data_IF_122090470224
#
_entry.id   IF_122090470224
#
_cell.length_a   1.000
_cell.length_b   1.000
_cell.length_c   1.000
_cell.angle_alpha   90.00
_cell.angle_beta   90.00
_cell.angle_gamma   90.00
#
_symmetry.space_group_name_H-M   'P 1'
#
loop_
_entity.id
_entity.type
_entity.pdbx_description
1 polymer ?
#
# COMPACT_ATOMS: atom_id res chain seq x y z
N UNK A 1 -43.54 11.86 0.85
CA UNK A 1 -42.74 10.67 1.54
C UNK A 1 -41.69 10.61 1.08
N UNK A 2 -40.61 11.83 1.66
CA UNK A 2 -38.86 11.46 1.61
C UNK A 2 -38.43 10.28 2.00
N UNK A 3 -38.37 9.42 1.55
CA UNK A 3 -37.74 8.14 1.85
C UNK A 3 -36.25 8.67 1.87
N UNK A 4 -35.70 9.05 3.30
CA UNK A 4 -34.10 9.33 3.96
C UNK A 4 -33.44 8.09 3.79
N UNK A 5 -33.13 7.73 2.70
CA UNK A 5 -32.24 6.50 2.68
C UNK A 5 -31.09 7.08 3.76
N UNK A 6 -31.04 6.30 5.24
CA UNK A 6 -29.91 6.11 5.75
C UNK A 6 -28.77 5.77 5.01
N UNK A 7 -27.56 6.82 5.04
CA UNK A 7 -26.18 6.10 4.56
C UNK A 7 -25.97 5.29 5.45
N UNK A 8 -26.06 4.18 4.76
CA UNK A 8 -25.40 2.39 5.48
C UNK A 8 -24.09 2.84 5.61
N UNK A 9 -23.50 2.73 6.88
CA UNK A 9 -22.27 2.65 7.90
C UNK A 9 -21.09 1.63 6.90
N UNK A 10 -20.09 2.31 6.30
CA UNK A 10 -19.39 1.08 5.37
C UNK A 10 -18.29 0.99 6.71
N UNK A 11 -18.07 -0.63 6.66
CA UNK A 11 -17.34 -1.48 7.76
C UNK A 11 -15.94 -1.26 6.86
N UNK A 12 -15.02 -1.07 7.49
CA UNK A 12 -13.49 -0.96 6.84
C UNK A 12 -12.41 -1.23 7.81
N UNK A 13 -11.80 -1.64 7.30
CA UNK A 13 -10.17 -2.43 8.15
C UNK A 13 -9.55 -1.20 8.42
N UNK A 14 -8.91 -0.68 8.90
CA UNK A 14 -8.20 0.57 9.14
C UNK A 14 -6.72 -0.04 10.09
N UNK A 15 -5.40 0.35 9.58
CA UNK A 15 -4.13 0.49 10.13
C UNK A 15 -3.51 1.54 11.14
N UNK A 16 -4.07 1.19 12.51
CA UNK A 16 -3.73 1.77 13.25
C UNK A 16 -1.80 2.06 14.02
N UNK A 17 -1.11 2.65 13.69
CA UNK A 17 0.66 2.71 14.17
C UNK A 17 0.71 3.57 15.64
N UNK A 18 1.34 2.75 16.57
CA UNK A 18 1.53 3.43 17.57
C UNK A 18 2.67 2.92 18.41
N UNK A 19 3.82 4.18 19.34
CA UNK A 19 4.62 3.75 19.31
C UNK A 19 4.24 3.01 21.00
N UNK A 20 5.59 1.51 21.09
CA UNK A 20 6.09 1.51 21.75
C UNK A 20 6.98 1.79 22.56
N UNK A 21 7.06 1.73 23.80
CA UNK A 21 8.33 1.73 25.36
C UNK A 21 8.38 0.80 25.64
N UNK A 22 9.02 -0.60 25.04
CA UNK A 22 9.47 -1.65 25.53
C UNK A 22 10.79 -1.10 26.83
N UNK A 23 10.78 -2.23 28.05
CA UNK A 23 11.78 -2.25 28.46
C UNK A 23 12.70 -3.26 28.13
N UNK A 24 14.08 -3.52 28.58
CA UNK A 24 15.11 -4.53 27.98
C UNK A 24 14.18 -6.17 27.76
N UNK A 25 13.87 -6.78 28.96
CA UNK A 25 13.69 -7.79 28.91
C UNK A 25 12.18 -7.85 27.64
N UNK A 26 11.26 -7.21 27.94
CA UNK A 26 10.68 -7.11 26.46
C UNK A 26 11.55 -6.84 25.03
N UNK A 27 12.34 -6.03 25.03
CA UNK A 27 13.00 -5.80 23.83
C UNK A 27 13.77 -7.10 23.36
N UNK A 28 14.38 -7.82 24.65
CA UNK A 28 14.91 -9.13 24.49
C UNK A 28 13.49 -10.20 23.81
N UNK A 29 12.40 -10.31 24.64
CA UNK A 29 11.44 -11.28 24.22
C UNK A 29 10.95 -10.46 22.66
N UNK A 30 10.86 -9.58 22.31
CA UNK A 30 10.82 -9.10 20.96
C UNK A 30 11.54 -9.47 19.80
N UNK A 31 13.20 -9.45 19.96
CA UNK A 31 13.86 -10.00 19.15
C UNK A 31 14.36 -11.36 18.69
N UNK A 32 13.73 -12.18 20.28
CA UNK A 32 13.20 -13.72 19.87
C UNK A 32 12.33 -14.18 19.15
N UNK A 33 11.39 -13.91 19.23
CA UNK A 33 10.23 -13.39 18.20
C UNK A 33 10.19 -13.00 16.96
N UNK A 34 10.85 -12.08 16.75
CA UNK A 34 11.72 -11.76 15.49
C UNK A 34 12.65 -12.51 14.75
N UNK A 35 13.22 -13.26 15.48
CA UNK A 35 14.43 -14.48 15.29
C UNK A 35 13.89 -15.52 14.68
N UNK A 36 12.72 -15.68 15.94
CA UNK A 36 11.87 -17.43 15.27
C UNK A 36 10.81 -17.10 14.59
N UNK A 37 10.08 -16.16 14.03
CA UNK A 37 9.68 -15.72 13.05
C UNK A 37 10.93 -15.89 11.81
N UNK A 38 11.70 -15.54 12.12
CA UNK A 38 12.59 -15.59 10.20
C UNK A 38 13.25 -17.01 10.13
N UNK A 39 13.74 -17.65 11.42
CA UNK A 39 13.63 -19.49 11.31
C UNK A 39 12.23 -20.49 10.75
N UNK A 40 11.48 -20.00 11.42
CA UNK A 40 10.08 -20.70 10.76
C UNK A 40 10.11 -20.46 9.36
N UNK A 41 10.25 -19.25 8.64
CA UNK A 41 10.08 -19.04 7.76
C UNK A 41 11.43 -19.49 6.57
N UNK A 42 12.57 -19.55 7.11
CA UNK A 42 13.26 -20.25 6.52
C UNK A 42 13.25 -21.84 6.11
N UNK A 43 12.90 -22.17 7.68
CA UNK A 43 12.87 -23.97 7.63
C UNK A 43 11.69 -24.18 6.32
N UNK A 44 10.68 -23.56 6.95
CA UNK A 44 9.89 -24.38 6.07
C UNK A 44 9.46 -23.50 4.62
N UNK A 45 10.62 -23.18 4.34
CA UNK A 45 10.62 -22.54 2.31
C UNK A 45 11.85 -23.72 2.38
N UNK A 46 13.02 -24.50 2.80
CA UNK A 46 13.48 -25.47 2.84
C UNK A 46 12.80 -26.63 2.77
N UNK A 47 12.00 -26.92 3.64
CA UNK A 47 11.36 -27.80 3.46
C UNK A 47 10.36 -27.99 2.42
N UNK A 48 9.67 -26.86 2.24
CA UNK A 48 9.25 -27.26 1.17
C UNK A 48 9.99 -27.15 -0.29
N UNK A 49 10.87 -26.66 -0.02
CA UNK A 49 11.73 -26.84 -1.55
C UNK A 49 12.12 -28.13 -1.61
N UNK A 50 12.30 -28.90 -0.23
CA UNK A 50 13.21 -30.39 -0.45
C UNK A 50 12.19 -31.44 -0.88
N UNK A 51 10.83 -31.08 -0.42
CA UNK A 51 9.74 -32.31 -0.45
C UNK A 51 9.26 -32.01 -1.77
N UNK A 52 9.40 -30.56 -2.89
CA UNK A 52 8.91 -29.96 -3.79
C UNK A 52 10.04 -31.52 -4.93
N UNK A 53 11.05 -31.40 -4.57
CA UNK A 53 12.35 -32.00 -5.39
C UNK A 53 12.31 -33.26 -5.43
N UNK A 54 11.97 -33.99 -3.97
CA UNK A 54 11.61 -35.29 -4.01
C UNK A 54 10.58 -35.85 -4.66
N UNK A 55 9.38 -35.01 -4.78
CA UNK A 55 8.12 -34.93 -5.24
C UNK A 55 8.29 -35.37 -7.33
N UNK A 56 9.26 -34.40 -7.47
CA UNK A 56 9.79 -34.11 -8.75
C UNK A 56 10.41 -35.60 -9.49
N UNK A 57 10.77 -36.00 -8.42
CA UNK A 57 11.55 -37.43 -8.60
C UNK A 57 11.13 -38.32 -9.05
N UNK A 58 9.98 -38.03 -8.14
CA UNK A 58 8.85 -39.31 -7.91
C UNK A 58 7.49 -38.99 -9.57
N UNK A 59 8.14 -38.02 -10.82
CA UNK A 59 6.87 -37.77 -11.60
C UNK A 59 5.82 -37.11 -10.97
N UNK A 60 5.79 -36.47 -9.58
CA UNK A 60 4.43 -35.58 -9.32
C UNK A 60 5.03 -34.30 -9.88
N UNK A 61 4.40 -33.29 -10.58
CA UNK A 61 4.31 -32.00 -10.86
C UNK A 61 4.00 -31.20 -10.12
N UNK A 62 3.08 -31.20 -8.79
CA UNK A 62 2.52 -30.48 -8.39
C UNK A 62 2.82 -30.70 -6.57
N UNK A 63 3.07 -29.66 -5.56
CA UNK A 63 3.09 -30.00 -4.59
C UNK A 63 2.15 -28.86 -3.98
N UNK A 64 1.34 -29.95 -2.86
CA UNK A 64 0.55 -29.01 -2.24
C UNK A 64 0.85 -27.62 -1.30
N UNK A 65 0.47 -26.46 -1.99
CA UNK A 65 1.04 -25.54 -0.87
C UNK A 65 -0.34 -24.79 -0.19
N UNK A 66 -0.59 -25.62 1.04
CA UNK A 66 -1.69 -25.27 1.63
C UNK A 66 -1.37 -24.90 2.96
N UNK A 67 -2.48 -24.52 3.93
CA UNK A 67 -2.46 -24.84 5.14
C UNK A 67 -2.38 -25.55 5.82
N UNK A 68 -2.45 -26.80 5.26
CA UNK A 68 -2.76 -28.80 6.03
C UNK A 68 -1.16 -29.02 6.00
N UNK A 69 -0.67 -28.61 5.04
CA UNK A 69 1.02 -28.92 4.70
C UNK A 69 1.89 -28.11 5.72
N UNK A 70 1.92 -26.87 5.69
CA UNK A 70 2.57 -26.12 6.09
C UNK A 70 2.44 -25.80 7.77
N UNK A 71 1.05 -26.23 8.35
CA UNK A 71 0.98 -26.86 9.68
C UNK A 71 1.21 -27.99 10.05
N UNK A 72 1.39 -28.89 9.74
CA UNK A 72 1.96 -29.80 9.58
C UNK A 72 3.66 -29.98 9.74
N UNK A 73 4.12 -29.24 8.82
CA UNK A 73 5.71 -29.04 9.06
C UNK A 73 6.04 -28.02 9.72
N UNK A 74 5.07 -27.55 10.45
CA UNK A 74 5.65 -26.40 11.56
C UNK A 74 5.45 -26.98 12.44
N UNK A 75 4.63 -28.38 12.49
CA UNK A 75 4.50 -28.99 14.16
C UNK A 75 5.63 -30.08 14.13
N UNK A 76 5.75 -30.55 13.17
CA UNK A 76 7.28 -31.23 13.32
C UNK A 76 8.78 -30.42 13.88
N UNK A 77 8.85 -29.19 13.09
CA UNK A 77 9.55 -28.25 13.28
C UNK A 77 9.93 -27.43 15.10
N UNK A 78 8.58 -27.64 15.34
CA UNK A 78 7.97 -27.65 17.02
C UNK A 78 8.94 -28.20 17.99
N UNK A 79 8.78 -29.92 18.00
CA UNK A 79 9.70 -30.71 18.27
C UNK A 79 10.37 -30.65 17.93
N UNK A 80 11.25 -30.73 17.04
CA UNK A 80 12.71 -30.68 16.95
C UNK A 80 13.35 -29.37 17.96
N UNK A 81 12.85 -28.54 17.64
CA UNK A 81 13.31 -27.41 18.01
C UNK A 81 12.36 -26.53 19.27
N UNK A 82 12.23 -27.21 20.65
CA UNK A 82 11.38 -26.62 21.58
C UNK A 82 11.68 -24.98 21.84
N UNK A 83 12.93 -24.36 21.70
CA UNK A 83 12.63 -22.73 21.96
C UNK A 83 11.51 -22.18 21.11
N UNK A 84 10.81 -22.61 19.81
CA UNK A 84 10.06 -22.14 18.89
C UNK A 84 8.60 -22.21 20.03
N UNK A 85 8.55 -22.93 21.27
CA UNK A 85 7.70 -22.86 22.04
C UNK A 85 7.18 -21.29 23.15
N UNK A 86 8.29 -21.02 23.03
CA UNK A 86 8.34 -19.39 23.62
C UNK A 86 8.19 -18.50 23.00
N UNK A 87 7.43 -18.88 21.35
CA UNK A 87 6.93 -17.07 20.81
C UNK A 87 5.21 -18.42 20.80
N UNK A 88 4.60 -17.02 20.53
CA UNK A 88 3.17 -17.26 20.50
C UNK A 88 2.69 -17.73 19.04
N UNK A 89 1.52 -18.70 19.40
CA UNK A 89 1.46 -19.90 18.34
C UNK A 89 0.95 -19.12 16.99
N UNK A 90 0.16 -18.58 17.34
CA UNK A 90 -0.46 -17.76 16.50
C UNK A 90 0.35 -16.35 15.37
N UNK A 91 1.17 -16.05 15.97
CA UNK A 91 2.86 -15.84 15.74
C UNK A 91 3.23 -16.24 14.55
N UNK A 92 3.74 -17.83 14.73
CA UNK A 92 4.50 -19.26 13.67
C UNK A 92 3.93 -19.11 12.77
N UNK A 93 2.17 -19.45 13.47
CA UNK A 93 0.98 -20.02 12.40
C UNK A 93 1.34 -18.26 11.04
N UNK A 94 1.34 -17.34 11.54
CA UNK A 94 1.10 -16.56 10.40
C UNK A 94 2.36 -16.04 9.70
N UNK A 95 3.39 -16.58 10.06
CA UNK A 95 4.64 -16.96 9.59
C UNK A 95 4.73 -17.64 8.24
N UNK A 96 3.69 -19.18 8.26
CA UNK A 96 3.78 -19.98 7.30
C UNK A 96 2.35 -19.64 6.39
N UNK A 97 1.53 -18.74 6.70
CA UNK A 97 0.27 -18.00 6.04
C UNK A 97 0.68 -16.92 4.72
N UNK A 98 2.03 -16.08 5.20
CA UNK A 98 2.93 -15.27 4.58
C UNK A 98 3.26 -15.68 3.64
N UNK A 99 3.98 -17.14 4.22
CA UNK A 99 4.99 -18.05 3.24
C UNK A 99 3.59 -18.55 1.77
N UNK A 100 2.49 -19.27 2.28
CA UNK A 100 1.65 -19.70 0.97
C UNK A 100 1.10 -18.60 0.55
N UNK A 101 0.96 -17.21 1.10
CA UNK A 101 0.59 -16.02 0.19
C UNK A 101 2.13 -15.15 -0.83
N UNK A 102 2.80 -15.74 -0.19
CA UNK A 102 4.23 -15.59 -1.04
C UNK A 102 4.12 -16.37 -2.49
N UNK A 103 3.73 -17.75 -2.49
CA UNK A 103 4.13 -18.92 -3.17
C UNK A 103 2.68 -18.63 -3.99
N UNK A 104 1.40 -18.24 -3.49
CA UNK A 104 0.63 -17.62 -4.79
C UNK A 104 0.51 -16.91 -5.68
N UNK A 105 1.37 -15.58 -4.99
CA UNK A 105 2.13 -14.54 -5.60
C UNK A 105 2.95 -14.81 -6.80
N UNK A 106 3.80 -15.78 -6.56
CA UNK A 106 4.81 -16.27 -7.45
C UNK A 106 3.79 -17.24 -8.56
N UNK A 107 2.90 -18.03 -8.11
CA UNK A 107 2.66 -19.13 -8.89
C UNK A 107 1.39 -18.52 -9.85
N UNK A 108 1.03 -17.01 -9.85
CA UNK A 108 0.31 -16.12 -10.28
C UNK A 108 0.97 -15.24 -11.13
N UNK A 109 2.25 -15.43 -11.28
CA UNK A 109 3.27 -14.54 -12.14
C UNK A 109 3.49 -12.81 -11.71
N UNK A 110 2.73 -12.63 -10.49
CA UNK A 110 2.40 -11.46 -9.84
C UNK A 110 3.97 -11.21 -8.71
N UNK A 111 4.30 -11.96 -8.47
CA UNK A 111 6.01 -11.81 -7.76
C UNK A 111 6.92 -12.76 -8.12
N UNK A 112 8.47 -12.50 -7.91
CA UNK A 112 9.03 -13.30 -7.86
C UNK A 112 9.14 -14.98 -6.73
N UNK A 113 10.14 -15.84 -6.61
CA UNK A 113 10.14 -17.03 -6.06
C UNK A 113 10.01 -16.46 -4.50
N UNK A 114 9.58 -16.59 -3.55
CA UNK A 114 10.19 -16.89 -2.01
C UNK A 114 11.77 -16.62 -1.78
N UNK A 115 12.00 -15.73 -1.25
CA UNK A 115 13.74 -15.45 -0.58
C UNK A 115 13.64 -15.76 1.10
N UNK A 116 14.41 -16.36 1.11
CA UNK A 116 15.25 -16.28 2.19
C UNK A 116 15.56 -15.22 3.41
N UNK A 117 14.78 -15.30 4.21
CA UNK A 117 15.16 -14.26 5.52
C UNK A 117 16.80 -13.99 6.19
N UNK A 118 16.58 -12.94 5.96
CA UNK A 118 18.66 -12.67 6.52
C UNK A 118 17.80 -11.44 8.12
N UNK A 119 18.61 -11.54 8.76
CA UNK A 119 19.12 -10.41 10.22
C UNK A 119 19.11 -9.72 9.44
N UNK A 120 20.07 -9.26 8.27
CA UNK A 120 20.60 -7.88 7.71
C UNK A 120 19.63 -6.97 6.64
N UNK A 121 18.88 -7.79 5.71
CA UNK A 121 17.11 -7.31 5.30
C UNK A 121 16.24 -7.87 5.92
N UNK A 122 15.92 -7.74 6.96
CA UNK A 122 14.70 -8.38 7.70
C UNK A 122 12.91 -7.15 7.68
N UNK A 123 11.81 -8.26 7.38
CA UNK A 123 10.65 -7.58 7.67
C UNK A 123 10.73 -7.89 9.14
N UNK A 124 10.98 -6.69 9.40
CA UNK A 124 11.19 -6.27 11.21
C UNK A 124 10.06 -6.66 11.89
N UNK A 125 9.06 -7.30 11.82
CA UNK A 125 8.16 -7.39 12.33
C UNK A 125 6.99 -8.85 11.97
N UNK A 126 6.31 -9.04 13.33
CA UNK A 126 5.84 -10.29 13.67
C UNK A 126 4.29 -9.90 13.97
N UNK A 127 3.34 -10.83 13.80
CA UNK A 127 2.00 -10.66 13.84
C UNK A 127 1.55 -11.61 14.79
N UNK A 128 0.83 -11.05 15.89
CA UNK A 128 0.07 -11.95 16.67
C UNK A 128 -1.75 -11.63 16.49
N UNK A 129 -2.04 -13.05 16.07
CA UNK A 129 -3.59 -12.82 15.91
C UNK A 129 -4.53 -12.52 17.39
N UNK A 130 -5.42 -12.03 17.50
CA UNK A 130 -6.42 -11.24 18.11
C UNK A 130 -7.35 -12.71 18.75
N UNK A 131 -7.43 -13.68 19.80
CA UNK A 131 -8.18 -14.49 19.80
C UNK A 131 -8.60 -13.83 21.75
N UNK A 132 -9.36 -12.83 22.10
CA UNK A 132 -9.23 -12.22 23.05
C UNK A 132 -7.96 -12.16 23.87
N UNK A 133 -7.03 -12.66 23.43
CA UNK A 133 -6.13 -12.37 24.42
C UNK A 133 -5.18 -11.00 24.50
N UNK A 134 -5.78 -10.49 23.89
CA UNK A 134 -4.74 -8.89 23.74
C UNK A 134 -5.66 -7.94 24.52
N UNK A 135 -5.39 -7.37 25.67
CA UNK A 135 -5.44 -6.41 26.28
C UNK A 135 -5.33 -4.97 26.40
N UNK A 136 -6.18 -4.46 26.25
CA UNK A 136 -5.68 -2.86 26.29
C UNK A 136 -6.01 -1.69 26.84
N UNK A 137 -5.37 -1.09 27.79
CA UNK A 137 -5.73 0.15 28.48
C UNK A 137 -5.34 1.04 27.96
N UNK A 138 -5.56 2.28 29.13
CA UNK A 138 -5.50 3.71 28.75
C UNK A 138 -3.80 3.60 28.02
N UNK A 139 -2.53 3.16 28.52
CA UNK A 139 -1.30 3.69 28.23
C UNK A 139 -0.39 2.14 27.99
N UNK A 140 -1.33 0.96 28.38
CA UNK A 140 -0.52 -0.32 27.85
C UNK A 140 -1.22 -1.28 27.59
N UNK A 141 -0.39 -2.21 26.66
CA UNK A 141 -0.84 -3.35 25.58
C UNK A 141 -0.18 -4.71 26.38
N UNK A 142 -1.37 -5.34 26.78
CA UNK A 142 -0.87 -6.78 27.20
C UNK A 142 -0.75 -7.70 26.38
N UNK A 143 0.33 -8.18 25.53
CA UNK A 143 0.41 -9.55 24.17
C UNK A 143 0.54 -10.90 25.04
N UNK A 144 0.23 -12.12 24.24
CA UNK A 144 0.06 -12.92 24.75
C UNK A 144 1.78 -13.64 24.78
N UNK A 145 2.17 -13.82 25.77
CA UNK A 145 3.20 -14.71 26.07
C UNK A 145 4.53 -13.66 26.41
N UNK A 146 4.07 -12.65 25.58
CA UNK A 146 5.06 -11.03 25.79
C UNK A 146 4.71 -10.77 27.06
N UNK A 147 3.93 -10.12 27.50
CA UNK A 147 3.46 -9.25 29.09
C UNK A 147 3.29 -8.08 28.60
N UNK A 148 3.46 -7.45 29.35
CA UNK A 148 2.66 -5.58 29.19
C UNK A 148 3.69 -4.96 28.50
N UNK A 149 3.71 -3.64 27.59
CA UNK A 149 4.32 -3.11 27.20
C UNK A 149 3.81 -1.54 27.18
N UNK A 150 4.44 -0.43 27.68
CA UNK A 150 4.10 0.91 27.58
C UNK A 150 3.61 1.64 26.05
N UNK A 151 2.18 2.30 25.73
CA UNK A 151 2.23 2.94 24.54
C UNK A 151 2.09 4.32 24.64
N UNK A 152 2.41 5.17 23.72
CA UNK A 152 1.67 6.23 23.70
C UNK A 152 1.13 6.87 21.84
N UNK A 153 -0.32 7.47 21.93
CA UNK A 153 -0.49 7.53 21.07
C UNK A 153 -2.19 9.31 21.12
N UNK A 154 -2.45 9.52 20.28
CA UNK A 154 -3.18 10.60 20.66
C UNK A 154 -4.48 10.57 21.43
N UNK A 155 -5.31 11.46 22.19
CA UNK A 155 -6.40 10.58 22.67
C UNK A 155 -7.57 9.95 21.84
N UNK A 156 -7.70 10.49 20.29
CA UNK A 156 -8.35 9.86 19.42
C UNK A 156 -8.28 8.80 19.25
N UNK A 157 -6.87 8.20 18.84
CA UNK A 157 -6.49 7.20 18.75
C UNK A 157 -6.75 6.20 19.54
N UNK A 158 -6.60 6.37 21.22
CA UNK A 158 -7.12 5.68 22.27
C UNK A 158 -8.25 5.27 22.29
N UNK A 159 -9.81 6.34 21.96
CA UNK A 159 -11.06 5.83 22.09
C UNK A 159 -10.92 4.74 20.72
N UNK A 160 -10.76 5.32 20.07
CA UNK A 160 -10.40 4.27 18.42
C UNK A 160 -10.33 2.80 18.85
N UNK A 161 -9.23 2.74 19.77
CA UNK A 161 -8.17 1.34 20.06
C UNK A 161 -9.55 0.95 21.08
N UNK A 162 -10.44 1.50 21.75
CA UNK A 162 -11.30 0.82 22.91
C UNK A 162 -12.63 0.51 22.12
N UNK A 163 -13.48 1.22 21.35
CA UNK A 163 -14.08 0.71 20.59
C UNK A 163 -14.37 -0.15 19.56
N UNK A 164 -13.54 0.00 18.87
CA UNK A 164 -12.84 -0.66 17.69
C UNK A 164 -12.54 -2.73 17.99
N UNK A 165 -13.27 -3.08 16.98
CA UNK A 165 -12.82 -4.73 17.24
C UNK A 165 -11.68 -4.77 16.68
N UNK A 166 -10.63 -5.13 17.36
CA UNK A 166 -9.16 -5.41 16.99
C UNK A 166 -8.83 -7.27 16.19
N UNK A 167 -8.75 -7.14 15.32
CA UNK A 167 -8.90 -8.32 14.65
C UNK A 167 -7.08 -8.58 14.69
N UNK A 168 -6.01 -8.17 14.87
CA UNK A 168 -4.77 -8.63 14.70
C UNK A 168 -3.87 -7.56 15.12
N UNK A 169 -2.62 -7.73 16.03
CA UNK A 169 -1.87 -6.52 16.35
C UNK A 169 -0.31 -7.05 15.38
N UNK A 170 0.39 -6.47 14.80
CA UNK A 170 1.25 -6.63 14.42
C UNK A 170 2.96 -5.34 14.75
N UNK A 171 4.07 -6.39 15.39
CA UNK A 171 4.88 -5.46 16.06
C UNK A 171 6.10 -5.56 15.33
N UNK A 172 6.54 -4.19 15.13
CA UNK A 172 7.09 -3.99 14.06
C UNK A 172 8.60 -2.77 14.46
N UNK A 173 9.62 -3.43 14.37
CA UNK A 173 10.97 -2.90 14.92
C UNK A 173 11.44 -1.77 13.68
N UNK A 174 11.07 -0.51 13.75
CA UNK A 174 11.75 0.14 12.57
C UNK A 174 13.23 1.53 13.27
N UNK A 175 13.80 0.96 12.66
CA UNK A 175 15.56 1.47 12.95
C UNK A 175 15.73 1.01 14.83
N UNK A 176 15.52 2.07 15.67
CA UNK A 176 15.64 2.14 16.88
C UNK A 176 14.05 1.77 17.57
N UNK A 177 13.13 1.88 16.78
CA UNK A 177 11.92 2.47 17.87
C UNK A 177 11.13 0.64 17.64
N UNK A 178 10.16 0.82 18.08
CA UNK A 178 9.14 -0.66 18.25
C UNK A 178 7.79 0.32 18.45
N UNK A 179 7.10 -0.50 17.52
CA UNK A 179 5.57 -0.02 16.93
C UNK A 179 4.56 -0.98 17.06
N UNK A 180 3.47 -1.02 17.88
CA UNK A 180 2.43 -1.84 17.41
C UNK A 180 1.26 -1.39 16.32
N UNK A 181 1.20 -2.16 15.17
CA UNK A 181 -0.22 -1.87 14.29
C UNK A 181 -0.90 -2.68 14.05
N UNK A 182 -2.45 -1.96 15.08
CA UNK A 182 -3.33 -2.86 15.24
C UNK A 182 -3.72 -2.79 13.99
N UNK A 183 -5.09 -3.79 13.05
CA UNK A 183 -5.53 -4.32 12.07
C UNK A 183 -7.21 -4.01 13.18
N UNK A 184 -7.44 -2.77 12.69
CA UNK A 184 -9.37 -2.81 13.71
C UNK A 184 -10.41 -2.53 12.49
N UNK A 185 -11.50 -3.11 13.12
CA UNK A 185 -12.68 -2.96 12.34
C UNK A 185 -13.33 -1.32 12.80
N UNK A 186 -13.62 -0.60 12.26
CA UNK A 186 -14.22 1.04 12.35
C UNK A 186 -15.54 0.87 11.04
N UNK A 187 -16.66 1.96 11.53
CA UNK A 187 -17.34 2.21 10.61
C UNK A 187 -16.82 3.81 10.20
N UNK A 188 -17.19 3.63 8.93
CA UNK A 188 -17.32 5.11 8.41
C UNK A 188 -18.67 5.51 7.60
N UNK A 189 -18.21 6.95 7.66
CA UNK A 189 -19.70 7.33 7.39
C UNK A 189 -19.39 7.75 5.54
N UNK A 190 -19.96 7.51 4.80
CA UNK A 190 -19.69 8.02 3.38
C UNK A 190 -19.80 9.61 3.47
N UNK A 191 -18.81 10.34 2.75
CA UNK A 191 -18.61 11.45 2.48
C UNK A 191 -19.87 12.12 1.61
N UNK A 192 -20.14 13.58 1.68
CA UNK A 192 -21.39 13.93 0.71
C UNK A 192 -21.46 14.07 0.12
N UNK A 193 -21.85 13.42 -1.18
CA UNK A 193 -21.75 13.40 -3.24
C UNK A 193 -21.79 15.02 -3.40
N UNK A 194 -20.75 15.05 -4.09
CA UNK A 194 -20.51 16.27 -4.72
C UNK A 194 -20.98 16.73 -6.06
N UNK A 195 -21.41 15.46 -7.17
CA UNK A 195 -21.67 15.53 -8.40
C UNK A 195 -20.52 15.64 -9.22
N UNK A 196 -18.98 16.20 -8.42
CA UNK A 196 -17.49 16.15 -9.58
C UNK A 196 -17.17 15.15 -9.75
N UNK A 197 -16.60 15.10 -11.09
CA UNK A 197 -15.52 14.09 -11.23
C UNK A 197 -13.75 14.68 -11.33
N UNK A 198 -12.82 13.99 -11.34
CA UNK A 198 -11.59 14.31 -11.70
C UNK A 198 -10.88 13.50 -12.23
N UNK A 199 -9.84 13.92 -13.05
CA UNK A 199 -9.16 13.15 -13.60
C UNK A 199 -7.58 13.85 -13.53
N UNK A 200 -6.55 13.08 -13.07
CA UNK A 200 -5.42 12.82 -11.89
C UNK A 200 -4.40 12.74 -12.85
N UNK A 201 -3.57 13.29 -13.55
CA UNK A 201 -2.00 13.11 -14.31
C UNK A 201 -0.62 13.24 -13.13
N UNK A 202 -0.35 12.49 -13.38
CA UNK A 202 0.99 11.98 -12.22
C UNK A 202 2.31 12.16 -13.08
N UNK A 203 2.99 13.46 -12.06
CA UNK A 203 4.47 13.84 -13.16
C UNK A 203 5.43 14.14 -12.12
N UNK A 204 6.83 14.05 -12.65
CA UNK A 204 7.97 14.34 -12.14
C UNK A 204 8.11 15.76 -11.34
N UNK A 205 7.78 16.71 -12.39
CA UNK A 205 8.51 17.83 -11.99
C UNK A 205 6.72 18.33 -10.88
N UNK A 206 5.50 18.19 -11.27
CA UNK A 206 4.45 18.55 -10.51
C UNK A 206 3.98 17.06 -10.00
N UNK A 207 3.84 17.16 -8.84
CA UNK A 207 3.47 15.54 -8.05
C UNK A 207 2.30 15.15 -8.85
N UNK A 208 1.27 16.03 -9.10
CA UNK A 208 0.01 15.82 -9.65
C UNK A 208 -1.18 16.68 -9.76
N UNK A 209 -1.28 16.74 -11.46
CA UNK A 209 -2.36 17.66 -12.38
C UNK A 209 -3.51 17.28 -12.61
N UNK A 210 -4.38 18.44 -11.97
CA UNK A 210 -6.01 17.98 -11.74
C UNK A 210 -6.50 18.43 -13.28
N UNK A 211 -7.58 18.25 -13.93
CA UNK A 211 -8.38 17.84 -14.54
C UNK A 211 -9.17 19.47 -14.88
N UNK A 212 -9.57 20.19 -13.60
CA UNK A 212 -9.62 21.62 -13.28
C UNK A 212 -8.82 22.30 -13.21
N UNK A 213 -7.47 21.86 -13.71
CA UNK A 213 -6.03 22.63 -13.70
C UNK A 213 -4.98 22.85 -12.32
N UNK A 214 -5.51 22.73 -11.49
CA UNK A 214 -5.09 22.79 -10.02
C UNK A 214 -3.82 21.72 -10.28
N UNK A 215 -2.33 22.45 -10.02
CA UNK A 215 -1.28 21.85 -9.94
C UNK A 215 -0.94 21.62 -8.92
N UNK A 216 -0.40 20.27 -8.12
CA UNK A 216 0.33 19.92 -6.58
C UNK A 216 1.72 20.01 -6.91
N UNK A 217 2.37 20.61 -6.31
CA UNK A 217 3.97 20.60 -6.42
C UNK A 217 4.05 19.55 -5.22
N UNK A 218 5.67 18.77 -5.71
CA UNK A 218 6.36 17.97 -4.82
C UNK A 218 6.81 18.66 -3.07
N UNK A 219 6.58 17.91 -2.13
CA UNK A 219 6.72 18.48 -1.00
C UNK A 219 8.65 18.47 -1.14
N UNK A 220 8.75 19.55 -0.62
CA UNK A 220 10.43 19.77 -0.37
C UNK A 220 10.96 18.74 0.55
N UNK A 221 11.80 17.96 0.16
CA UNK A 221 12.63 17.35 1.19
C UNK A 221 14.01 17.41 0.68
N UNK A 222 14.72 18.66 0.16
CA UNK A 222 16.19 18.82 0.04
C UNK A 222 16.79 19.01 1.16
N UNK A 223 16.01 19.13 2.49
CA UNK A 223 17.01 19.21 3.34
C UNK A 223 16.98 17.90 4.21
N UNK A 224 15.86 17.13 4.14
CA UNK A 224 16.73 15.84 4.68
C UNK A 224 17.50 15.02 3.75
N UNK A 225 17.31 15.03 2.16
CA UNK A 225 18.03 14.33 1.03
C UNK A 225 19.63 14.68 1.07
N UNK A 226 19.18 15.92 1.67
CA UNK A 226 21.19 16.53 1.72
C UNK A 226 21.33 15.74 3.05
N UNK A 227 20.89 15.89 4.45
CA UNK A 227 21.16 14.88 5.70
C UNK A 227 21.48 13.27 5.30
N UNK A 228 20.45 12.71 4.83
CA UNK A 228 20.47 11.29 4.11
C UNK A 228 21.45 11.07 3.77
N UNK A 229 22.23 12.02 2.80
CA UNK A 229 22.95 11.27 1.67
C UNK A 229 24.77 12.10 2.33
N UNK A 230 24.51 12.65 3.00
CA UNK A 230 26.10 12.79 3.91
C UNK A 230 26.42 12.27 5.19
N UNK A 231 24.73 10.98 5.83
CA UNK A 231 25.02 10.41 6.61
C UNK A 231 25.32 9.06 6.39
N UNK A 232 24.87 8.61 4.98
CA UNK A 232 25.40 7.42 3.66
C UNK A 232 26.93 7.96 3.72
N UNK A 233 27.70 8.51 3.49
CA UNK A 233 28.87 8.93 2.87
C UNK A 233 29.96 8.77 4.45
N UNK A 234 29.05 9.17 5.39
CA UNK A 234 29.64 9.06 6.79
C UNK A 234 29.70 7.35 7.69
N UNK A 235 28.71 6.88 6.94
CA UNK A 235 28.62 5.47 7.38
C UNK A 235 29.61 4.33 6.66
N UNK A 236 29.78 4.86 4.91
CA UNK A 236 30.23 4.05 4.16
C UNK A 236 31.81 3.87 4.76
N UNK A 237 32.20 5.02 5.52
CA UNK A 237 34.06 5.36 5.90
C UNK A 237 33.94 4.80 7.39
N UNK A 238 33.02 4.35 8.03
CA UNK A 238 32.93 3.14 9.18
C UNK A 238 33.25 1.79 9.24
N UNK A 239 33.75 1.25 10.20
CA UNK A 239 34.02 -0.03 10.31
C UNK A 239 32.65 -0.67 10.96
N UNK A 240 31.99 -1.69 9.65
CA UNK A 240 30.76 -2.35 10.37
C UNK A 240 30.72 -2.67 11.34
N UNK A 241 29.21 -2.41 12.11
CA UNK A 241 29.57 -2.77 13.09
C UNK A 241 29.59 -2.54 14.26
N UNK A 242 30.41 -1.29 14.01
CA UNK A 242 31.35 -0.44 15.50
C UNK A 242 29.93 0.13 16.33
N UNK A 243 30.51 0.86 17.41
CA UNK A 243 29.52 1.63 18.24
C UNK A 243 29.24 3.05 17.15
N UNK A 244 31.02 3.42 17.08
CA UNK A 244 30.44 4.69 15.80
C UNK A 244 29.50 4.67 14.57
N UNK A 245 29.63 3.02 13.91
CA UNK A 245 28.74 2.73 12.67
C UNK A 245 27.42 2.80 13.23
N UNK A 246 27.39 2.24 14.37
CA UNK A 246 25.68 2.45 14.95
C UNK A 246 25.21 3.52 15.30
N UNK A 247 25.84 4.43 16.23
CA UNK A 247 25.96 5.49 16.36
C UNK A 247 24.98 6.35 14.78
N UNK A 248 25.84 6.55 13.80
CA UNK A 248 25.88 6.87 12.40
C UNK A 248 24.19 6.17 11.68
N UNK A 249 24.12 5.19 11.93
CA UNK A 249 22.95 4.61 11.41
C UNK A 249 21.50 4.43 11.98
N UNK A 250 21.75 4.88 13.60
CA UNK A 250 20.90 5.44 14.13
C UNK A 250 20.40 6.73 14.15
N UNK A 251 21.17 7.99 13.98
CA UNK A 251 21.34 9.36 13.07
C UNK A 251 20.50 9.26 11.68
N UNK A 252 20.90 8.31 10.72
CA UNK A 252 20.88 8.11 9.86
C UNK A 252 19.34 7.83 9.53
N UNK A 253 18.92 6.48 10.39
CA UNK A 253 17.45 6.42 10.38
C UNK A 253 16.50 7.14 11.24
N UNK A 254 16.48 8.30 11.50
CA UNK A 254 15.93 9.29 11.75
C UNK A 254 15.80 10.28 11.19
N UNK A 255 16.71 10.83 10.18
CA UNK A 255 16.21 11.94 9.08
C UNK A 255 15.56 10.49 8.21
N UNK A 256 15.65 9.52 7.43
CA UNK A 256 15.03 8.90 6.62
C UNK A 256 13.51 8.76 7.13
N UNK A 257 13.31 8.60 9.04
CA UNK A 257 11.85 8.81 9.51
C UNK A 257 11.42 9.95 9.37
N UNK A 258 11.70 11.02 9.58
CA UNK A 258 11.43 12.16 9.31
C UNK A 258 10.96 12.64 7.87
N UNK A 259 11.80 12.41 6.93
CA UNK A 259 11.10 12.72 5.44
C UNK A 259 9.83 11.42 5.11
N UNK A 260 10.10 10.37 5.32
CA UNK A 260 8.50 9.83 5.40
C UNK A 260 7.46 10.05 6.35
N UNK A 261 8.01 10.21 7.43
CA UNK A 261 7.04 10.87 7.89
C UNK A 261 6.00 12.18 7.48
N UNK A 262 7.29 12.77 6.56
CA UNK A 262 6.83 14.00 6.34
C UNK A 262 5.79 14.10 4.85
N UNK A 263 6.36 13.11 3.89
CA UNK A 263 5.76 12.90 2.61
C UNK A 263 4.41 12.02 3.27
N UNK A 264 4.30 11.09 4.12
CA UNK A 264 2.80 10.67 4.63
C UNK A 264 1.81 11.38 4.80
N UNK A 265 2.69 12.42 5.51
CA UNK A 265 1.30 13.24 6.36
C UNK A 265 0.99 14.70 5.01
N UNK A 266 1.92 14.76 3.66
CA UNK A 266 1.49 15.55 2.93
C UNK A 266 0.43 14.81 2.42
N UNK A 267 0.76 13.31 1.86
CA UNK A 267 -0.16 12.06 0.19
C UNK A 267 -1.63 12.01 1.44
N UNK A 268 -1.31 11.73 2.97
CA UNK A 268 -2.54 11.60 3.28
C UNK A 268 -3.37 12.89 3.74
N UNK A 269 -2.83 14.34 3.65
CA UNK A 269 -3.48 15.11 3.31
C UNK A 269 -4.20 15.48 1.62
N UNK A 270 -3.19 15.43 1.24
CA UNK A 270 -3.24 15.02 -0.40
C UNK A 270 -4.63 14.50 -0.65
N UNK A 271 -4.88 12.79 -0.79
CA UNK A 271 -5.69 11.83 -0.80
C UNK A 271 -6.87 12.42 0.05
N UNK A 272 -7.08 13.06 1.41
CA UNK A 272 -8.04 13.21 1.82
C UNK A 272 -9.00 14.46 1.19
N UNK A 273 -8.32 15.34 0.51
CA UNK A 273 -8.46 16.79 -0.09
C UNK A 273 -9.71 16.19 -1.47
N UNK A 274 -8.39 15.23 -1.95
CA UNK A 274 -9.13 14.55 -3.47
C UNK A 274 -10.73 13.75 -3.01
N UNK A 275 -10.48 13.03 -2.62
CA UNK A 275 -12.00 12.41 -1.84
C UNK A 275 -12.56 12.53 -1.39
N UNK A 276 -12.78 14.27 -0.34
CA UNK A 276 -13.19 14.93 -0.29
C UNK A 276 -14.16 15.76 -0.78
N UNK A 277 -13.65 16.31 -2.24
CA UNK A 277 -14.14 16.95 -3.51
C UNK A 277 -14.50 16.91 -4.67
N UNK A 278 -13.94 15.19 -4.62
CA UNK A 278 -14.83 14.56 -5.94
C UNK A 278 -15.28 13.24 -5.45
N UNK A 279 -16.36 12.68 -6.47
CA UNK A 279 -17.29 11.76 -6.55
C UNK A 279 -16.44 10.60 -6.95
N UNK A 280 -15.64 10.79 -8.43
CA UNK A 280 -14.97 10.09 -9.58
C UNK A 280 -13.93 10.17 -9.24
N UNK A 281 -12.53 9.70 -9.13
CA UNK A 281 -11.46 10.05 -9.07
C UNK A 281 -11.02 8.50 -10.17
N UNK A 282 -10.32 9.93 -11.27
CA UNK A 282 -9.68 8.77 -12.64
C UNK A 282 -8.39 9.13 -12.40
N UNK A 283 -7.92 7.73 -12.82
CA UNK A 283 -6.09 7.84 -12.47
C UNK A 283 -5.47 7.21 -13.82
N UNK A 284 -4.25 7.24 -14.20
CA UNK A 284 -3.94 6.10 -15.16
C UNK A 284 -2.74 4.89 -14.41
N UNK A 285 -2.92 4.03 -14.78
CA UNK A 285 -2.35 2.53 -14.80
C UNK A 285 -0.88 2.82 -14.59
N UNK A 286 -0.13 3.15 -13.68
CA UNK A 286 1.75 3.45 -13.82
C UNK A 286 2.07 2.05 -13.40
N UNK A 287 2.74 1.79 -14.58
CA UNK A 287 3.60 0.31 -14.44
C UNK A 287 5.34 0.56 -13.91
N UNK A 288 5.11 0.66 -12.66
CA UNK A 288 6.59 0.72 -11.84
C UNK A 288 7.61 0.03 -12.18
N UNK A 289 7.21 -1.56 -12.81
CA UNK A 289 8.40 -2.10 -13.00
C UNK A 289 9.56 -1.78 -14.04
N UNK A 290 8.34 -0.78 -14.95
CA UNK A 290 9.21 -0.64 -16.42
C UNK A 290 10.22 1.22 -15.89
N UNK A 291 9.03 1.79 -15.33
CA UNK A 291 9.76 2.95 -14.21
C UNK A 291 10.67 2.77 -14.14
N UNK A 292 11.33 1.60 -13.51
CA UNK A 292 12.42 1.41 -12.21
C UNK A 292 13.69 0.23 -13.73
N UNK A 293 13.28 -0.02 -14.87
CA UNK A 293 13.99 -0.69 -15.57
C UNK A 293 14.79 0.64 -16.58
N UNK A 294 13.78 1.73 -17.51
CA UNK A 294 13.98 2.95 -17.66
C UNK A 294 14.85 4.25 -16.75
N UNK A 295 14.73 4.28 -15.79
CA UNK A 295 15.00 5.95 -15.44
C UNK A 295 15.93 5.30 -14.23
N UNK A 296 16.65 6.49 -13.95
CA UNK A 296 17.51 7.04 -13.08
C UNK A 296 17.33 6.62 -11.32
N UNK A 297 17.84 6.05 -10.70
CA UNK A 297 17.34 5.79 -9.40
C UNK A 297 16.96 6.78 -8.60
N UNK A 298 16.47 8.06 -8.69
CA UNK A 298 15.54 9.28 -8.42
C UNK A 298 14.62 9.24 -8.65
N UNK A 299 13.74 8.55 -9.96
CA UNK A 299 12.78 8.28 -10.73
C UNK A 299 12.10 7.72 -10.48
N UNK A 300 13.05 6.18 -9.79
CA UNK A 300 12.32 4.98 -9.75
C UNK A 300 11.92 5.16 -7.91
N UNK A 301 12.51 6.14 -6.94
CA UNK A 301 11.81 6.33 -5.73
C UNK A 301 10.55 7.25 -5.97
N UNK A 302 10.96 8.19 -6.99
CA UNK A 302 9.42 8.96 -7.13
C UNK A 302 8.53 7.77 -7.53
N UNK A 303 8.38 6.99 -8.28
CA UNK A 303 7.50 5.86 -8.75
C UNK A 303 6.77 5.21 -7.19
N UNK A 304 7.54 4.44 -6.80
CA UNK A 304 7.04 4.50 -4.93
C UNK A 304 6.27 5.17 -4.75
N UNK A 305 6.64 6.05 -4.62
CA UNK A 305 5.95 7.80 -3.92
C UNK A 305 3.96 7.80 -4.24
N UNK A 306 4.46 7.66 -5.66
CA UNK A 306 3.28 7.89 -6.50
C UNK A 306 2.56 6.46 -6.90
N UNK A 307 2.55 5.59 -6.22
CA UNK A 307 1.86 4.11 -6.33
C UNK A 307 1.14 4.28 -4.83
N UNK A 308 2.15 5.00 -3.90
CA UNK A 308 1.37 5.01 -2.31
C UNK A 308 0.69 6.44 -2.20
N UNK A 309 0.49 7.18 -2.92
CA UNK A 309 -0.39 8.21 -3.16
C UNK A 309 -1.93 7.66 -3.86
N UNK A 310 -1.18 7.05 -5.24
CA UNK A 310 -2.66 5.89 -5.56
C UNK A 310 -3.31 5.31 -4.30
N UNK A 311 -2.91 4.48 -3.87
CA UNK A 311 -3.05 3.55 -3.12
C UNK A 311 -3.81 4.20 -1.82
N UNK A 312 -2.97 5.14 -1.52
CA UNK A 312 -4.39 6.47 -0.36
C UNK A 312 -5.44 6.70 -0.98
N UNK A 313 -5.43 7.27 -2.20
CA UNK A 313 -6.79 7.79 -2.95
C UNK A 313 -7.86 6.37 -2.71
N UNK A 314 -7.27 5.22 -3.35
CA UNK A 314 -7.83 3.78 -3.38
C UNK A 314 -8.98 3.41 -2.44
N UNK A 315 -8.15 3.10 -1.42
CA UNK A 315 -8.91 2.56 -0.28
C UNK A 315 -9.29 3.76 0.61
N UNK A 316 -9.36 5.16 0.35
CA UNK A 316 -10.23 6.22 0.82
C UNK A 316 -11.16 6.45 0.37
N UNK A 317 -11.32 6.18 -1.38
CA UNK A 317 -12.91 6.02 -2.23
C UNK A 317 -13.71 5.12 -1.57
N UNK A 318 -12.85 3.66 -0.91
CA UNK A 318 -13.73 2.35 -0.42
C UNK A 318 -14.15 2.92 1.10
N UNK A 319 -13.24 3.67 1.79
CA UNK A 319 -14.09 4.27 2.83
C UNK A 319 -14.88 5.10 2.91
N UNK A 320 -15.58 6.40 1.94
CA UNK A 320 -16.18 7.18 2.07
C UNK A 320 -17.33 6.82 0.68
N UNK A 321 -17.29 5.52 0.17
CA UNK A 321 -18.27 5.33 -0.76
C UNK A 321 -18.21 6.50 -2.07
N UNK A 322 -16.60 6.62 -2.42
CA UNK A 322 -16.37 7.20 -4.17
C UNK A 322 -15.94 6.31 -5.07
N UNK A 323 -16.09 6.45 -6.02
CA UNK A 323 -15.42 5.68 -7.29
C UNK A 323 -13.96 6.19 -7.26
N UNK A 324 -13.44 5.01 -8.12
CA UNK A 324 -11.99 5.11 -8.10
C UNK A 324 -11.73 4.35 -9.60
N UNK A 325 -10.88 4.91 -10.71
CA UNK A 325 -11.31 3.84 -11.58
C UNK A 325 -9.81 4.52 -12.29
N UNK A 326 -9.04 3.66 -12.75
CA UNK A 326 -7.45 3.54 -13.18
C UNK A 326 -7.75 2.80 -14.96
N UNK A 327 -7.75 4.01 -15.48
CA UNK A 327 -7.63 4.24 -16.83
C UNK A 327 -6.42 2.94 -17.70
N UNK A 328 -6.50 2.35 -18.85
CA UNK A 328 -5.42 1.62 -19.43
C UNK A 328 -4.36 2.18 -19.89
N UNK A 329 -3.18 1.92 -19.04
CA UNK A 329 -1.68 2.30 -19.12
C UNK A 329 -1.35 2.92 -20.93
N UNK A 330 -2.21 1.98 -21.70
CA UNK A 330 -1.51 2.21 -22.68
C UNK A 330 -2.25 3.13 -23.36
N UNK A 331 -3.63 4.13 -22.71
CA UNK A 331 -3.96 5.09 -23.48
C UNK A 331 -3.23 6.32 -23.33
N UNK A 332 -2.76 7.26 -24.91
CA UNK A 332 -1.86 7.82 -25.04
C UNK A 332 -2.83 9.47 -24.32
N UNK A 333 -2.74 9.72 -23.46
CA UNK A 333 -3.74 10.85 -22.38
C UNK A 333 -2.77 12.03 -22.88
N UNK A 334 -2.24 12.24 -23.22
CA UNK A 334 -1.05 13.22 -23.14
C UNK A 334 -0.78 13.50 -24.90
N UNK A 335 -1.21 12.95 -25.92
CA UNK A 335 -0.85 13.17 -27.38
C UNK A 335 -2.40 13.49 -27.88
N UNK A 336 -3.56 13.01 -27.14
CA UNK A 336 -5.14 13.27 -27.39
C UNK A 336 -5.23 14.65 -27.32
N UNK A 337 -5.68 15.53 -28.14
CA UNK A 337 -6.44 16.54 -28.22
C UNK A 337 -7.70 16.43 -26.79
N UNK A 338 -7.51 17.26 -25.51
CA UNK A 338 -9.05 16.81 -24.86
C UNK A 338 -10.16 17.50 -25.30
N UNK A 339 -10.10 18.64 -26.38
CA UNK A 339 -10.89 19.47 -26.99
C UNK A 339 -11.87 18.48 -27.80
N UNK A 340 -10.88 18.14 -28.77
CA UNK A 340 -11.36 17.41 -30.22
C UNK A 340 -10.85 16.07 -30.18
N UNK A 341 -10.45 15.07 -29.68
CA UNK A 341 -10.13 13.79 -29.31
C UNK A 341 -8.80 13.75 -30.58
N UNK A 342 -8.61 14.41 -31.29
CA UNK A 342 -7.26 14.50 -32.42
C UNK A 342 -6.16 13.97 -31.45
N UNK A 343 -5.43 13.12 -32.17
CA UNK A 343 -4.15 12.24 -32.23
C UNK A 343 -3.33 12.54 -32.99
N UNK A 344 -2.21 13.55 -31.60
CA UNK A 344 -1.23 14.08 -32.19
C UNK A 344 0.33 13.09 -32.03
N UNK A 345 0.37 12.29 -33.14
CA UNK A 345 1.42 11.62 -33.53
C UNK A 345 2.69 11.93 -33.14
N UNK A 346 3.23 13.02 -33.71
CA UNK A 346 4.79 13.91 -33.73
C UNK A 346 4.59 14.96 -32.54
N UNK A 347 3.60 14.68 -31.66
CA UNK A 347 3.68 15.59 -30.30
C UNK A 347 5.21 15.48 -29.16
N UNK A 348 6.15 16.57 -29.28
CA UNK A 348 6.92 16.23 -29.00
C UNK A 348 7.04 16.56 -27.09
N UNK A 349 7.87 16.54 -26.01
CA UNK A 349 8.28 16.88 -25.01
C UNK A 349 7.52 18.30 -24.42
N UNK A 350 7.34 18.81 -25.45
CA UNK A 350 6.74 20.47 -25.00
C UNK A 350 5.75 20.30 -23.71
N UNK A 351 6.17 21.42 -22.97
CA UNK A 351 4.92 21.32 -21.65
C UNK A 351 3.81 22.01 -22.47
N UNK A 352 3.49 22.96 -23.44
CA UNK A 352 2.33 23.28 -24.20
C UNK A 352 2.69 23.32 -25.65
N UNK A 353 1.43 23.14 -25.88
CA UNK A 353 1.00 22.84 -27.70
C UNK A 353 -0.39 23.33 -28.30
N UNK A 354 -0.45 23.25 -29.30
CA UNK A 354 -1.23 24.00 -30.19
C UNK A 354 -1.80 22.65 -31.03
N UNK A 355 -3.04 22.08 -30.65
CA UNK A 355 -3.75 20.88 -31.75
C UNK A 355 -3.89 21.60 -33.26
N UNK A 356 -3.04 20.53 -34.12
CA UNK A 356 -3.43 21.00 -35.31
C UNK A 356 -4.50 21.10 -35.90
N UNK A 357 -5.53 20.74 -35.29
CA UNK A 357 -6.99 20.23 -35.91
C UNK A 357 -8.37 21.15 -35.10
N UNK A 358 -7.98 21.60 -34.17
CA UNK A 358 -8.63 22.58 -33.48
C UNK A 358 -8.44 23.64 -33.25
N UNK A 359 -7.25 23.80 -33.01
CA UNK A 359 -6.15 24.90 -32.42
C UNK A 359 -6.09 25.68 -31.29
N UNK A 360 -6.87 24.66 -30.52
CA UNK A 360 -6.63 25.02 -29.15
C UNK A 360 -5.50 24.60 -28.60
N UNK A 361 -5.16 25.84 -27.75
CA UNK A 361 -4.25 25.91 -26.94
C UNK A 361 -3.86 24.96 -25.68
N UNK A 362 -2.96 24.02 -25.55
CA UNK A 362 -3.30 23.34 -24.48
C UNK A 362 -1.69 23.19 -23.17
N UNK A 363 -2.41 23.31 -22.34
CA UNK A 363 -0.70 22.78 -20.97
C UNK A 363 -0.84 21.27 -21.02
N UNK A 364 0.40 20.61 -21.46
CA UNK A 364 0.31 19.29 -21.18
C UNK A 364 -0.27 18.65 -20.54
N UNK A 365 0.33 18.82 -19.38
CA UNK A 365 -0.05 18.02 -17.89
C UNK A 365 -1.73 18.08 -17.58
N UNK A 366 -2.18 19.52 -18.34
CA UNK A 366 -3.97 19.90 -17.90
C UNK A 366 -4.49 18.79 -18.64
N UNK A 367 -4.10 18.66 -20.33
CA UNK A 367 -4.63 18.01 -21.61
C UNK A 367 -4.79 16.74 -21.09
N UNK A 368 -3.55 16.24 -20.54
CA UNK A 368 -3.48 14.53 -19.99
C UNK A 368 -4.38 14.35 -18.90
N UNK A 369 -4.75 14.89 -17.98
CA UNK A 369 -5.47 15.22 -17.02
C UNK A 369 -7.01 15.11 -16.96
N UNK A 370 -7.82 15.96 -18.25
CA UNK A 370 -9.16 16.15 -18.88
C UNK A 370 -9.16 14.95 -19.84
N UNK A 371 -7.89 14.37 -20.60
CA UNK A 371 -7.96 13.03 -21.36
C UNK A 371 -8.54 11.50 -20.15
N UNK A 372 -7.29 11.46 -19.14
CA UNK A 372 -8.05 10.79 -17.67
C UNK A 372 -9.34 10.75 -17.42
N UNK A 373 -9.53 11.87 -17.27
CA UNK A 373 -10.99 12.07 -16.94
C UNK A 373 -12.20 11.47 -17.82
N UNK A 374 -12.01 12.07 -18.94
CA UNK A 374 -12.74 11.11 -20.13
C UNK A 374 -13.27 10.12 -20.05
N UNK A 375 -11.59 9.47 -20.31
CA UNK A 375 -11.75 8.24 -20.41
C UNK A 375 -12.31 6.89 -19.27
N UNK A 376 -11.82 7.52 -18.00
CA UNK A 376 -12.04 6.69 -16.69
C UNK A 376 -13.75 6.86 -16.73
N UNK A 377 -14.69 7.80 -17.51
CA UNK A 377 -15.56 8.03 -16.92
C UNK A 377 -16.73 7.04 -18.20
N UNK A 378 -15.93 6.50 -19.02
CA UNK A 378 -16.58 6.27 -20.47
C UNK A 378 -16.29 4.28 -19.75
N UNK A 379 -15.21 4.41 -18.92
CA UNK A 379 -14.49 2.70 -18.53
C UNK A 379 -15.85 2.26 -17.69
N UNK A 380 -16.23 3.27 -16.70
CA UNK A 380 -17.33 3.16 -15.62
C UNK A 380 -18.61 3.15 -16.33
N UNK A 381 -19.03 3.94 -17.42
CA UNK A 381 -20.09 3.40 -17.66
C UNK A 381 -20.38 1.94 -18.37
N UNK A 382 -19.29 1.70 -19.09
CA UNK A 382 -19.26 0.44 -19.77
C UNK A 382 -19.35 -0.69 -18.92
N UNK A 383 -18.58 -0.59 -17.69
CA UNK A 383 -18.87 -1.57 -16.62
C UNK A 383 -20.26 -1.63 -15.99
N UNK A 384 -20.65 -0.42 -15.90
CA UNK A 384 -22.25 -0.70 -15.66
C UNK A 384 -23.10 -1.26 -16.27
N UNK A 385 -22.93 -1.22 -17.95
CA UNK A 385 -23.68 -1.14 -18.64
C UNK A 385 -23.36 -2.72 -18.67
N UNK A 386 -22.57 -3.44 -18.80
CA UNK A 386 -21.82 -4.81 -18.45
C UNK A 386 -22.45 -5.49 -17.73
N UNK A 387 -22.49 -5.19 -16.57
CA UNK A 387 -23.13 -5.60 -14.99
C UNK A 387 -24.67 -5.76 -15.50
N UNK A 388 -25.59 -4.58 -16.09
CA UNK A 388 -26.84 -4.61 -15.89
C UNK A 388 -26.95 -6.06 -16.85
N UNK A 389 -26.14 -6.46 -17.89
CA UNK A 389 -26.60 -6.79 -19.24
C UNK A 389 -26.46 -8.67 -18.45
N UNK A 390 -25.44 -8.92 -17.32
CA UNK A 390 -25.60 -9.88 -16.56
C UNK A 390 -26.47 -10.07 -15.78
N UNK A 391 -27.34 -9.20 -15.07
CA UNK A 391 -28.09 -9.54 -14.11
C UNK A 391 -29.74 -9.89 -14.96
N UNK A 392 -29.45 -10.21 -16.07
CA UNK A 392 -30.69 -10.23 -17.03
C UNK A 392 -32.14 -9.57 -17.25
N UNK A 393 -31.51 -8.83 -16.54
CA UNK A 393 -33.34 -7.37 -17.17
C UNK A 393 -32.85 -6.81 -18.39
N UNK A 394 -34.09 -7.63 -19.26
CA UNK A 394 -34.59 -6.88 -20.72
C UNK A 394 -34.92 -5.36 -20.72
N UNK A 395 -34.90 -4.34 -20.12
CA UNK A 395 -35.35 -3.22 -20.01
C UNK A 395 -34.60 -2.09 -19.98
N UNK A 396 -33.33 -2.57 -21.52
CA UNK A 396 -32.75 -1.44 -21.80
C UNK A 396 -33.19 -0.12 -22.14
N UNK A 397 -33.25 0.94 -21.54
CA UNK A 397 -33.54 2.16 -21.87
C UNK A 397 -32.75 2.65 -22.84
N UNK A 398 -32.56 2.73 -23.89
CA UNK A 398 -31.87 3.23 -24.83
C UNK A 398 -32.24 5.05 -25.03
N UNK A 399 -31.27 5.43 -23.82
CA UNK A 399 -31.06 7.23 -23.95
C UNK A 399 -30.36 7.21 -25.55
N UNK A 400 -31.40 7.00 -26.30
CA UNK A 400 -30.53 7.98 -27.87
C UNK A 400 -29.79 9.55 -27.74
N UNK A 401 -28.80 9.40 -27.62
CA UNK A 401 -28.24 10.83 -27.80
C UNK A 401 -28.24 11.40 -29.39
N UNK A 402 -29.45 11.92 -29.75
CA UNK A 402 -29.59 12.78 -30.89
C UNK A 402 -28.91 14.01 -31.13
N UNK A 403 -28.00 13.80 -31.80
CA UNK A 403 -26.92 14.78 -32.11
C UNK A 403 -27.81 15.51 -33.01
N UNK A 404 -28.05 16.98 -32.00
CA UNK A 404 -28.58 18.31 -32.56
C UNK A 404 -27.42 19.08 -33.47
N UNK A 405 -26.63 18.77 -34.24
CA UNK A 405 -26.09 19.92 -34.88
C UNK A 405 -26.79 20.56 -35.49
N UNK A 406 -26.65 22.16 -35.38
CA UNK A 406 -26.39 22.93 -36.71
C UNK A 406 -25.19 23.71 -37.42
#
# INVERSE_FOLDING_TARGET
>A
MCFFMLDECIIVNEGLKVKLYPDKVMVDKFNRSLGNARFVWNNLLTEYQKTFELFKQHGYTKLKCNQTTFNTMLTMLKKQYPFLYDSESSTLQQVYRDLIHSFNGFFKKNSNYPKFKSKMNPKNGFRIQNNKNIKITSNTIVLPKLGKVHYRTSPQYKQLLKESKINNVTIKKEHNHYYAVFNIETEKQPMKKTGEAVGIDLGIRTLATLSNGLKITNLDTTREDKMIKKYHRVLSRKKYNSKRYNKTLKTLGKWIQRKNNRLNDAYHKLSHYIVKNYDIICMETLDIKEIFQNTDFSSSLQSIAWKKLVDMIKYKCEWYGKKFNQINRWFPSSKNCSQCGYYYKDLSDKKEWTCPHCQTHHDRDINAAKNIQKEGLIDLIDETFVNLRNWGDSTVILLSWESTSP
#
